data_IF_129622110796
#
_entry.id   IF_129622110796
#
_cell.length_a   1.000
_cell.length_b   1.000
_cell.length_c   1.000
_cell.angle_alpha   90.00
_cell.angle_beta   90.00
_cell.angle_gamma   90.00
#
_symmetry.space_group_name_H-M   'P 1'
#
loop_
_entity.id
_entity.type
_entity.pdbx_description
1 polymer ?
#
# COMPACT_ATOMS: atom_id res chain seq x y z
N UNK A 1 10.31 -10.69 -2.07
CA UNK A 1 9.97 -10.16 -0.94
C UNK A 1 8.89 -8.98 -0.66
N UNK A 2 7.33 -9.01 -0.86
CA UNK A 2 6.42 -7.64 -0.95
C UNK A 2 6.69 -7.07 0.48
N UNK A 3 7.18 -6.05 0.37
CA UNK A 3 8.27 -4.57 0.81
C UNK A 3 6.62 -3.92 1.33
N UNK A 4 5.70 -3.95 1.03
CA UNK A 4 4.88 -3.06 1.63
C UNK A 4 3.51 -3.71 1.53
N UNK A 5 2.48 -3.58 2.98
CA UNK A 5 1.56 -4.05 3.16
C UNK A 5 0.55 -4.43 2.69
N UNK A 6 -0.48 -5.23 2.35
CA UNK A 6 -1.64 -5.26 1.26
C UNK A 6 -2.79 -5.11 2.40
N UNK A 7 -4.20 -4.37 1.80
CA UNK A 7 -5.25 -3.90 2.30
C UNK A 7 -5.50 -4.61 3.59
N UNK A 8 -5.40 -6.18 3.73
CA UNK A 8 -6.05 -7.19 4.58
C UNK A 8 -5.16 -6.81 6.06
N UNK A 9 -3.58 -6.80 5.33
CA UNK A 9 -2.37 -6.95 6.32
C UNK A 9 -2.60 -5.42 7.34
N UNK A 10 -3.14 -4.19 6.87
CA UNK A 10 -3.30 -2.79 7.26
C UNK A 10 -4.44 -3.01 7.94
N UNK A 11 -5.62 -3.30 7.25
CA UNK A 11 -6.82 -3.46 8.07
C UNK A 11 -6.72 -4.25 10.06
N UNK A 12 -5.84 -5.61 9.33
CA UNK A 12 -5.84 -6.30 10.32
C UNK A 12 -4.78 -5.70 11.75
N UNK A 13 -3.48 -4.77 10.99
CA UNK A 13 -2.67 -4.48 12.10
C UNK A 13 -3.21 -3.17 12.65
N UNK A 14 -4.49 -2.55 12.15
CA UNK A 14 -5.36 -1.62 12.66
C UNK A 14 -6.32 -1.69 13.46
N UNK A 15 -6.80 -3.16 13.42
CA UNK A 15 -8.16 -4.04 14.11
C UNK A 15 -7.17 -4.17 15.71
N UNK A 16 -5.57 -4.32 14.99
CA UNK A 16 -4.73 -5.38 16.69
C UNK A 16 -4.77 -4.12 17.34
N UNK A 17 -4.17 -2.95 16.57
CA UNK A 17 -4.37 -1.16 17.80
C UNK A 17 -5.20 -1.15 18.52
N UNK A 18 -6.85 -0.86 17.61
CA UNK A 18 -8.09 -1.19 18.07
C UNK A 18 -8.66 -1.50 19.49
N UNK A 19 -7.97 -2.69 19.34
CA UNK A 19 -8.07 -4.40 20.30
C UNK A 19 -7.78 -3.67 21.88
N UNK A 20 -6.18 -3.81 21.10
CA UNK A 20 -4.96 -3.74 22.44
C UNK A 20 -4.34 -2.28 22.92
N UNK A 21 -4.62 -1.49 22.36
CA UNK A 21 -3.85 0.38 22.97
C UNK A 21 -5.43 0.90 23.10
N UNK A 22 -6.41 1.02 22.16
CA UNK A 22 -7.48 2.19 21.90
C UNK A 22 -8.50 1.32 22.97
N UNK A 23 -9.24 0.14 23.14
CA UNK A 23 -10.39 -0.41 23.65
C UNK A 23 -9.95 -0.44 25.00
N UNK A 24 -9.11 -0.57 25.64
CA UNK A 24 -8.88 -0.49 27.01
C UNK A 24 -8.71 0.61 27.40
N UNK A 25 -8.46 1.84 26.68
CA UNK A 25 -8.14 3.70 27.06
C UNK A 25 -9.38 4.04 27.33
N UNK A 26 -10.59 3.45 27.10
CA UNK A 26 -12.24 3.86 27.23
C UNK A 26 -12.64 3.45 28.61
N UNK A 27 -13.28 4.47 29.36
CA UNK A 27 -14.48 4.04 30.59
C UNK A 27 -15.51 4.17 30.22
N UNK A 28 -15.77 5.40 29.13
CA UNK A 28 -17.37 5.59 28.56
C UNK A 28 -17.54 4.07 27.64
N UNK A 29 -18.72 3.60 27.76
CA UNK A 29 -19.29 2.15 27.17
C UNK A 29 -19.81 2.42 25.50
N UNK A 30 -20.44 4.08 25.48
CA UNK A 30 -20.84 4.59 23.97
C UNK A 30 -19.60 4.72 23.48
N UNK A 31 -18.41 4.84 23.70
CA UNK A 31 -17.41 4.53 23.36
C UNK A 31 -16.26 3.03 22.87
N UNK A 32 -16.45 2.09 23.82
CA UNK A 32 -16.48 0.84 23.73
C UNK A 32 -17.07 0.07 22.36
N UNK A 33 -18.69 0.58 22.71
CA UNK A 33 -19.62 0.05 21.20
C UNK A 33 -18.87 0.94 19.94
N UNK A 34 -18.60 1.75 20.33
CA UNK A 34 -17.52 2.37 18.51
C UNK A 34 -16.63 1.61 18.10
N UNK A 35 -15.92 1.74 18.92
CA UNK A 35 -14.75 1.24 18.71
C UNK A 35 -14.76 -0.36 18.70
N UNK A 36 -15.41 -1.34 19.25
CA UNK A 36 -16.22 -2.26 18.27
C UNK A 36 -16.36 -2.78 17.16
N UNK A 37 -17.43 -1.79 16.95
CA UNK A 37 -18.08 -1.69 15.46
C UNK A 37 -17.04 -1.11 14.12
N UNK A 38 -16.08 -0.56 15.08
CA UNK A 38 -15.01 -0.19 13.99
C UNK A 38 -13.87 -1.14 13.52
N UNK A 39 -13.62 -1.77 14.73
CA UNK A 39 -12.84 -3.29 14.33
C UNK A 39 -13.68 -4.59 13.73
N UNK A 40 -15.34 -4.48 13.87
CA UNK A 40 -16.19 -5.46 13.08
C UNK A 40 -15.90 -4.96 11.68
N UNK A 41 -16.11 -3.73 11.09
CA UNK A 41 -15.82 -3.08 10.02
C UNK A 41 -14.78 -3.64 9.37
N UNK A 42 -12.98 -3.54 10.03
CA UNK A 42 -12.10 -3.99 9.61
C UNK A 42 -12.22 -5.55 9.51
N UNK A 43 -12.80 -6.44 10.35
CA UNK A 43 -12.57 -7.92 9.81
C UNK A 43 -13.76 -7.73 8.81
N UNK A 44 -14.57 -7.24 8.33
CA UNK A 44 -15.23 -7.18 6.67
C UNK A 44 -14.52 -6.61 5.69
N UNK A 45 -12.93 -6.30 5.65
CA UNK A 45 -12.12 -5.33 5.02
C UNK A 45 -11.47 -6.38 4.41
N UNK A 46 -10.84 -7.19 6.05
CA UNK A 46 -10.20 -8.00 6.08
C UNK A 46 -10.63 -9.27 4.96
N UNK A 47 -11.64 -9.86 5.23
CA UNK A 47 -12.28 -10.68 4.69
C UNK A 47 -12.62 -10.74 3.03
N UNK A 48 -13.52 -9.38 2.67
CA UNK A 48 -13.25 -8.92 1.30
C UNK A 48 -11.99 -8.30 0.66
N UNK A 49 -11.18 -8.41 0.91
CA UNK A 49 -9.72 -7.67 0.51
C UNK A 49 -9.25 -8.99 0.03
N UNK A 50 -9.06 -8.62 -2.04
CA UNK A 50 -8.44 -9.73 -2.35
C UNK A 50 -7.01 -9.63 -2.29
N UNK A 51 -6.50 -10.86 -1.89
CA UNK A 51 -4.81 -11.31 -1.83
C UNK A 51 -4.06 -10.37 -2.28
N UNK A 52 -2.75 -10.54 -2.05
CA UNK A 52 -2.21 -9.30 -3.23
C UNK A 52 -2.21 -9.75 -4.11
N UNK A 53 -1.48 -9.04 -5.16
CA UNK A 53 -1.25 -9.62 -6.68
C UNK A 53 0.13 -10.38 -6.19
N UNK A 54 -0.08 -11.36 -7.06
CA UNK A 54 1.32 -11.34 -7.41
C UNK A 54 2.37 -10.64 -7.78
N UNK A 55 3.58 -10.59 -7.83
CA UNK A 55 4.53 -9.61 -8.48
C UNK A 55 4.51 -10.74 -9.77
N UNK A 56 4.20 -9.61 -11.06
CA UNK A 56 4.12 -10.45 -12.50
C UNK A 56 5.83 -10.59 -12.87
N UNK A 57 5.20 -11.87 -13.14
CA UNK A 57 6.64 -12.49 -13.79
C UNK A 57 7.31 -11.52 -14.98
N UNK A 58 6.39 -10.56 -15.42
CA UNK A 58 7.46 -9.30 -16.38
C UNK A 58 7.45 -8.33 -15.47
N UNK A 59 7.20 -7.94 -13.91
CA UNK A 59 7.89 -7.22 -13.37
C UNK A 59 9.47 -8.19 -13.12
N UNK A 60 9.38 -9.36 -12.37
CA UNK A 60 10.67 -10.08 -12.09
C UNK A 60 11.40 -10.19 -12.80
N UNK A 61 11.14 -10.73 -14.51
CA UNK A 61 12.20 -10.93 -15.56
C UNK A 61 12.58 -8.73 -15.53
N UNK A 62 11.96 -7.85 -16.17
CA UNK A 62 12.66 -6.53 -15.75
C UNK A 62 13.70 -6.13 -14.86
N UNK A 63 13.06 -6.84 -13.56
CA UNK A 63 13.95 -5.98 -12.43
C UNK A 63 15.37 -7.16 -12.88
N UNK A 64 15.39 -8.45 -13.55
CA UNK A 64 16.18 -9.25 -13.79
C UNK A 64 17.26 -9.13 -14.81
N UNK A 65 16.67 -8.36 -15.85
CA UNK A 65 17.29 -7.56 -16.89
C UNK A 65 18.31 -6.22 -16.23
N UNK A 66 17.62 -5.14 -15.94
CA UNK A 66 17.69 -3.87 -15.87
C UNK A 66 19.11 -4.53 -14.80
N UNK A 67 18.96 -5.41 -13.58
CA UNK A 67 20.25 -5.40 -12.63
C UNK A 67 21.06 -6.18 -13.30
N UNK A 68 20.78 -6.96 -14.44
CA UNK A 68 22.16 -7.32 -15.49
C UNK A 68 22.47 -6.38 -16.45
N UNK A 69 22.49 -5.05 -16.57
CA UNK A 69 22.31 -4.24 -17.44
C UNK A 69 22.23 -4.04 -18.88
N UNK A 70 21.03 -4.74 -18.83
CA UNK A 70 20.31 -4.99 -19.87
C UNK A 70 18.96 -3.72 -19.90
N UNK A 71 19.36 -2.68 -19.97
CA UNK A 71 18.18 -1.42 -20.18
C UNK A 71 18.17 -1.33 -21.71
N UNK A 72 16.84 -1.40 -21.21
CA UNK A 72 15.95 -0.93 -22.91
C UNK A 72 15.27 -0.20 -22.99
N UNK A 73 15.12 0.99 -24.32
CA UNK A 73 14.54 2.02 -24.91
C UNK A 73 13.06 1.80 -24.17
N UNK A 74 12.47 2.63 -23.24
CA UNK A 74 10.85 2.27 -23.10
C UNK A 74 11.34 1.85 -21.72
N UNK A 75 12.00 0.88 -21.22
CA UNK A 75 12.07 0.41 -19.91
C UNK A 75 11.56 1.58 -18.72
N UNK A 76 12.26 2.72 -18.56
CA UNK A 76 11.90 3.55 -18.15
C UNK A 76 10.75 4.34 -17.86
N UNK A 77 10.00 4.73 -18.72
CA UNK A 77 8.71 5.07 -18.65
C UNK A 77 8.13 4.19 -18.00
N UNK A 78 7.86 2.77 -18.49
CA UNK A 78 7.43 1.66 -18.33
C UNK A 78 7.05 1.31 -16.62
N UNK A 79 8.00 1.57 -15.83
CA UNK A 79 8.75 2.11 -14.64
C UNK A 79 7.93 3.06 -13.96
N UNK A 80 7.86 3.98 -14.27
CA UNK A 80 7.66 4.95 -14.05
C UNK A 80 5.59 5.07 -14.15
N UNK A 81 5.25 4.92 -15.12
CA UNK A 81 3.85 4.57 -15.27
C UNK A 81 3.30 3.41 -14.14
N UNK A 82 4.43 2.15 -13.91
CA UNK A 82 3.79 1.22 -12.91
C UNK A 82 4.02 1.63 -11.47
N UNK A 83 4.92 2.81 -11.18
CA UNK A 83 5.13 3.30 -9.89
C UNK A 83 3.92 4.37 -9.75
N UNK A 84 3.57 5.34 -10.70
CA UNK A 84 2.77 6.16 -10.34
C UNK A 84 1.12 5.40 -10.64
N UNK A 85 1.16 4.61 -11.12
CA UNK A 85 0.14 3.64 -10.41
C UNK A 85 -0.11 3.11 -9.19
N UNK A 86 0.81 2.53 -8.54
CA UNK A 86 1.17 1.98 -6.68
C UNK A 86 0.97 3.67 -6.25
N UNK A 87 1.73 4.44 -6.71
CA UNK A 87 1.28 5.95 -5.49
C UNK A 87 0.22 6.53 -5.84
N UNK A 88 -0.35 6.38 -6.81
CA UNK A 88 -2.02 6.42 -6.85
C UNK A 88 -2.76 6.46 -5.25
N UNK A 89 -2.48 4.60 -5.21
CA UNK A 89 -3.05 4.22 -4.10
C UNK A 89 -2.66 4.10 -2.66
N UNK A 90 -1.25 3.94 -2.77
CA UNK A 90 -0.51 4.15 -1.58
C UNK A 90 -0.81 6.03 -0.94
N UNK A 91 -0.04 7.04 -1.87
CA UNK A 91 0.32 7.72 -1.12
C UNK A 91 0.27 9.02 -2.50
N UNK A 92 -0.83 9.90 -2.81
CA UNK A 92 -1.17 10.20 -3.97
C UNK A 92 -0.48 11.47 -3.98
N UNK A 93 0.51 12.32 -2.90
CA UNK A 93 1.12 13.55 -2.68
C UNK A 93 2.42 13.26 -3.19
N UNK A 94 2.99 12.38 -3.32
CA UNK A 94 4.41 11.93 -3.88
C UNK A 94 4.07 11.81 -5.68
N UNK A 95 3.27 12.02 -5.96
CA UNK A 95 3.36 12.71 -7.34
C UNK A 95 3.09 13.95 -7.43
N UNK A 96 2.33 15.06 -7.03
CA UNK A 96 2.53 16.59 -6.59
C UNK A 96 4.17 16.70 -6.83
N UNK A 97 4.47 16.49 -5.54
CA UNK A 97 6.09 16.69 -5.32
C UNK A 97 7.10 16.47 -5.96
N UNK A 98 6.75 15.48 -7.14
CA UNK A 98 7.74 14.74 -7.99
C UNK A 98 7.64 15.29 -9.64
N UNK A 99 6.14 15.76 -10.10
CA UNK A 99 5.75 16.47 -11.02
C UNK A 99 6.29 18.51 -11.08
N UNK A 100 6.30 18.33 -9.65
CA UNK A 100 6.69 20.18 -9.19
C UNK A 100 8.21 20.02 -9.45
N UNK A 101 8.98 18.72 -9.00
CA UNK A 101 10.57 18.95 -9.16
C UNK A 101 11.10 18.39 -10.28
N UNK A 102 10.49 17.79 -10.75
CA UNK A 102 11.13 16.44 -11.62
C UNK A 102 11.34 16.26 -12.82
N UNK A 103 11.03 17.10 -14.12
CA UNK A 103 11.38 17.20 -15.88
C UNK A 103 12.35 18.55 -15.73
N UNK A 104 12.78 18.99 -14.80
CA UNK A 104 13.60 20.44 -15.25
C UNK A 104 15.41 19.96 -15.11
N UNK A 105 15.82 18.71 -14.38
CA UNK A 105 17.01 18.22 -14.68
C UNK A 105 17.66 16.74 -15.12
N UNK A 106 16.65 16.19 -16.27
CA UNK A 106 17.31 14.81 -16.06
C UNK A 106 17.10 15.31 -18.27
#
# INVERSE_FOLDING_TARGET
>A
MTERPNARELAAAVREFLETEILPAFDDQRMRFRTRVAMNALSIVERESPPPAPTSDEDVELARRIRAGDVREGDLEAIRTSVSEKLLVASPGYLERYDDRGLAEA
#
